data_IF_108538843761
#
_entry.id   IF_108538843761
#
_cell.length_a   1.000
_cell.length_b   1.000
_cell.length_c   1.000
_cell.angle_alpha   90.00
_cell.angle_beta   90.00
_cell.angle_gamma   90.00
#
_symmetry.space_group_name_H-M   'P 1'
#
loop_
_entity.id
_entity.type
_entity.pdbx_description
1 polymer ?
#
# COMPACT_ATOMS: atom_id res chain seq x y z
N UNK A 1 -43.00 -15.04 14.52
CA UNK A 1 -42.86 -14.46 13.77
C UNK A 1 -42.00 -12.94 13.55
N UNK A 2 -40.98 -13.11 13.02
CA UNK A 2 -39.79 -12.37 13.02
C UNK A 2 -38.83 -11.89 11.89
N UNK A 3 -39.53 -11.68 10.82
CA UNK A 3 -39.40 -11.04 9.45
C UNK A 3 -40.18 -9.97 8.77
N UNK A 4 -41.06 -9.35 9.63
CA UNK A 4 -41.98 -8.34 8.67
C UNK A 4 -41.48 -7.55 8.61
N UNK A 5 -41.08 -7.07 10.03
CA UNK A 5 -40.26 -5.70 10.16
C UNK A 5 -38.99 -5.50 9.67
N UNK A 6 -38.17 -6.27 9.61
CA UNK A 6 -36.85 -6.17 8.97
C UNK A 6 -36.78 -6.19 7.32
N UNK A 7 -38.19 -6.71 6.88
CA UNK A 7 -38.38 -6.46 5.18
C UNK A 7 -38.51 -5.39 5.17
N UNK A 8 -39.54 -4.80 5.82
CA UNK A 8 -40.70 -3.39 5.95
C UNK A 8 -39.53 -2.19 6.00
N UNK A 9 -38.37 -2.05 6.76
CA UNK A 9 -37.40 -1.02 6.93
C UNK A 9 -36.37 -1.20 5.56
N UNK A 10 -35.69 -2.66 5.14
CA UNK A 10 -35.10 -2.36 3.92
C UNK A 10 -35.86 -1.66 2.73
N UNK A 11 -37.32 -2.05 3.21
CA UNK A 11 -37.78 -1.25 2.01
C UNK A 11 -38.12 0.00 1.76
N UNK A 12 -38.38 0.92 2.54
CA UNK A 12 -38.03 2.07 3.14
C UNK A 12 -36.55 2.57 3.07
N UNK A 13 -35.78 2.18 3.25
CA UNK A 13 -34.35 2.30 2.90
C UNK A 13 -33.83 2.45 1.48
N UNK A 14 -33.85 1.44 1.22
CA UNK A 14 -34.74 1.90 -0.86
C UNK A 14 -35.49 2.14 -1.65
N UNK A 15 -36.70 2.77 -0.60
CA UNK A 15 -37.01 4.11 -1.68
C UNK A 15 -36.48 4.97 -0.92
N UNK A 16 -35.72 5.22 -0.07
CA UNK A 16 -35.34 6.93 0.64
C UNK A 16 -33.56 6.71 -0.35
N UNK A 17 -32.97 5.84 -0.58
CA UNK A 17 -31.87 5.73 -1.76
C UNK A 17 -32.41 6.01 -2.57
N UNK A 18 -33.21 5.66 -3.70
CA UNK A 18 -33.92 6.18 -4.95
C UNK A 18 -34.14 7.28 -5.14
N UNK A 19 -34.99 7.93 -4.02
CA UNK A 19 -34.97 9.12 -4.38
C UNK A 19 -33.94 10.21 -3.71
N UNK A 20 -32.86 10.33 -3.14
CA UNK A 20 -32.24 10.69 -2.76
C UNK A 20 -31.14 10.36 -3.65
N UNK A 21 -30.68 9.75 -4.23
CA UNK A 21 -29.48 9.10 -5.37
C UNK A 21 -28.66 10.22 -5.76
N UNK A 22 -29.54 11.08 -6.80
CA UNK A 22 -28.89 11.88 -7.90
C UNK A 22 -28.62 13.38 -6.83
N UNK A 23 -29.35 13.45 -5.70
CA UNK A 23 -28.56 14.68 -5.23
C UNK A 23 -27.19 14.43 -4.73
N UNK A 24 -26.81 13.03 -3.91
CA UNK A 24 -25.79 13.01 -3.62
C UNK A 24 -24.62 12.46 -4.62
N UNK A 25 -25.33 11.96 -5.84
CA UNK A 25 -24.26 12.04 -7.00
C UNK A 25 -23.60 13.29 -7.51
N UNK A 26 -24.38 14.73 -7.63
CA UNK A 26 -24.10 15.41 -7.76
C UNK A 26 -23.07 16.19 -6.78
N UNK A 27 -23.48 16.05 -5.33
CA UNK A 27 -22.28 16.18 -4.30
C UNK A 27 -21.41 15.44 -4.86
N UNK A 28 -21.23 14.86 -5.67
CA UNK A 28 -19.95 13.84 -5.70
C UNK A 28 -19.80 12.50 -4.86
N UNK A 29 -20.70 11.85 -4.42
CA UNK A 29 -20.73 10.75 -3.90
C UNK A 29 -20.48 9.51 -4.63
N UNK A 30 -19.85 8.21 -4.13
CA UNK A 30 -19.41 7.18 -4.81
C UNK A 30 -20.70 6.37 -4.91
N UNK A 31 -21.17 5.33 -5.09
CA UNK A 31 -22.14 4.55 -5.11
C UNK A 31 -21.88 3.87 -3.81
N UNK A 32 -20.53 3.44 -3.19
CA UNK A 32 -20.13 2.89 -2.51
C UNK A 32 -20.49 4.08 -0.79
N UNK A 33 -20.54 4.93 -1.09
CA UNK A 33 -20.71 5.96 0.24
C UNK A 33 -22.34 6.23 0.40
N UNK A 34 -22.83 6.47 -1.29
CA UNK A 34 -24.34 5.88 -1.05
C UNK A 34 -24.96 5.00 -0.53
N UNK A 35 -24.74 3.91 -0.72
CA UNK A 35 -24.92 2.62 0.03
C UNK A 35 -24.91 2.44 1.38
N UNK A 36 -23.66 3.14 1.75
CA UNK A 36 -23.54 2.99 3.14
C UNK A 36 -24.49 4.03 3.64
N UNK A 37 -24.48 5.23 3.25
CA UNK A 37 -25.28 6.70 3.91
C UNK A 37 -26.85 5.55 4.03
N UNK A 38 -27.14 5.10 3.28
CA UNK A 38 -28.72 4.23 3.28
C UNK A 38 -28.54 3.20 4.06
N UNK A 39 -27.42 2.17 4.16
CA UNK A 39 -27.08 1.65 4.58
C UNK A 39 -27.95 -0.11 4.16
N UNK A 40 -27.80 0.44 2.78
CA UNK A 40 -27.93 -1.02 1.48
C UNK A 40 -26.63 -1.33 0.98
N UNK A 41 -27.08 -2.78 0.54
CA UNK A 41 -25.96 -3.16 -0.33
C UNK A 41 -25.16 -2.28 -1.35
N UNK A 42 -24.18 -1.73 -2.44
CA UNK A 42 -23.81 -1.49 -2.77
C UNK A 42 -24.19 -2.31 -4.77
N UNK A 43 -24.73 -3.69 -4.91
CA UNK A 43 -25.51 -4.04 -5.64
C UNK A 43 -26.63 -3.89 -5.88
N UNK A 44 -27.46 -3.63 -4.04
CA UNK A 44 -28.66 -2.79 -4.34
C UNK A 44 -28.95 -1.63 -5.12
N UNK A 45 -27.85 -0.64 -4.87
CA UNK A 45 -27.79 0.70 -5.75
C UNK A 45 -27.81 0.46 -7.41
N UNK A 46 -27.00 -0.88 -7.69
CA UNK A 46 -26.51 -1.02 -9.00
C UNK A 46 -28.15 -1.42 -9.35
N UNK A 47 -28.31 -2.41 -9.27
CA UNK A 47 -30.10 -3.22 -9.70
C UNK A 47 -30.89 -2.31 -9.99
N UNK A 48 -31.13 -1.40 -9.15
CA UNK A 48 -32.30 0.05 -8.76
C UNK A 48 -31.74 1.42 -9.61
N UNK A 49 -30.67 1.21 -10.23
CA UNK A 49 -30.45 2.30 -11.58
C UNK A 49 -31.12 2.37 -12.27
N UNK A 50 -31.90 1.39 -12.89
CA UNK A 50 -33.20 1.89 -14.14
C UNK A 50 -34.04 2.39 -13.68
N UNK A 51 -34.97 2.49 -12.59
CA UNK A 51 -35.91 2.71 -11.79
C UNK A 51 -35.88 4.30 -11.61
N UNK A 52 -34.20 4.21 -10.84
CA UNK A 52 -33.77 5.74 -10.54
C UNK A 52 -34.21 6.71 -12.01
N UNK A 53 -33.80 5.76 -12.71
CA UNK A 53 -33.42 6.83 -13.84
C UNK A 53 -34.84 6.86 -14.99
N UNK A 54 -35.27 6.07 -15.11
CA UNK A 54 -36.90 5.98 -15.44
C UNK A 54 -37.82 7.00 -14.33
N UNK A 55 -37.62 7.79 -13.00
CA UNK A 55 -37.86 8.31 -12.27
C UNK A 55 -37.67 9.60 -12.67
N UNK A 56 -36.29 9.90 -13.23
CA UNK A 56 -35.64 11.22 -13.87
C UNK A 56 -35.79 11.75 -15.30
N UNK A 57 -36.18 10.57 -15.67
CA UNK A 57 -35.78 10.95 -17.27
C UNK A 57 -34.65 10.76 -18.14
N UNK A 58 -34.13 10.00 -17.19
CA UNK A 58 -32.17 10.04 -17.35
C UNK A 58 -32.44 8.56 -18.27
N UNK A 59 -31.11 8.20 -18.82
CA UNK A 59 -30.72 6.79 -19.69
C UNK A 59 -29.77 6.37 -17.76
N UNK A 60 -29.94 5.25 -17.60
CA UNK A 60 -29.30 3.96 -16.87
C UNK A 60 -27.73 4.74 -17.09
N UNK A 61 -27.44 5.30 -18.24
CA UNK A 61 -25.75 5.10 -18.43
C UNK A 61 -25.26 6.30 -17.82
N UNK A 62 -26.17 7.44 -18.10
CA UNK A 62 -25.96 8.85 -17.66
C UNK A 62 -25.88 8.93 -16.21
N UNK A 63 -26.23 7.76 -15.37
CA UNK A 63 -25.89 7.84 -13.62
C UNK A 63 -24.63 6.74 -13.89
N UNK A 64 -24.18 6.45 -14.48
CA UNK A 64 -22.59 5.56 -14.44
C UNK A 64 -21.43 6.07 -14.84
N UNK A 65 -21.30 7.70 -14.89
CA UNK A 65 -20.48 8.95 -15.04
C UNK A 65 -19.21 8.43 -13.78
N UNK A 66 -17.94 8.58 -14.18
CA UNK A 66 -17.49 8.69 -12.84
C UNK A 66 -17.34 9.93 -12.31
N UNK A 67 -17.11 10.04 -11.14
CA UNK A 67 -16.93 11.39 -10.12
C UNK A 67 -15.45 10.77 -10.12
N UNK A 68 -14.79 11.95 -11.02
CA UNK A 68 -13.56 12.74 -10.45
C UNK A 68 -12.68 13.11 -9.53
N UNK A 69 -12.14 12.21 -8.82
CA UNK A 69 -11.73 12.86 -7.97
C UNK A 69 -9.82 13.38 -7.81
N UNK A 70 -9.57 14.11 -7.27
CA UNK A 70 -8.73 14.53 -7.81
C UNK A 70 -7.55 13.47 -7.17
N UNK A 71 -6.29 13.01 -7.90
CA UNK A 71 -5.01 12.21 -7.60
C UNK A 71 -4.70 12.20 -6.24
N UNK A 72 -5.18 11.89 -4.87
CA UNK A 72 -4.33 11.76 -4.30
C UNK A 72 -2.89 10.50 -3.85
N UNK A 73 -2.15 10.84 -3.77
CA UNK A 73 -0.87 9.96 -3.54
C UNK A 73 -1.39 9.41 -2.38
N UNK A 74 -1.36 8.03 -2.40
CA UNK A 74 -1.71 7.39 -0.88
C UNK A 74 -0.58 7.22 -0.27
N UNK A 75 -1.06 7.60 1.09
CA UNK A 75 0.24 8.07 2.21
C UNK A 75 1.14 6.81 2.40
N UNK A 76 0.92 5.57 2.34
CA UNK A 76 1.63 4.44 2.27
C UNK A 76 2.49 4.39 0.81
N UNK A 77 2.47 5.45 0.08
CA UNK A 77 3.51 5.87 -0.79
C UNK A 77 4.58 6.83 -0.30
N UNK A 78 4.14 7.41 0.83
CA UNK A 78 5.27 8.65 1.44
C UNK A 78 6.23 8.14 2.13
N UNK A 79 6.30 6.36 2.74
CA UNK A 79 7.41 6.07 3.17
C UNK A 79 8.23 5.85 2.13
N UNK A 80 8.20 6.76 1.56
CA UNK A 80 9.76 7.22 0.83
C UNK A 80 11.11 7.43 2.15
N UNK A 81 11.56 6.39 1.87
CA UNK A 81 12.99 5.90 3.43
C UNK A 81 13.15 7.89 3.62
N UNK A 82 13.12 8.39 5.06
CA UNK A 82 14.10 9.27 5.06
C UNK A 82 15.39 8.57 5.66
N UNK A 83 16.38 8.70 4.32
CA UNK A 83 17.19 8.80 4.42
C UNK A 83 18.48 9.81 5.25
N UNK A 84 17.89 10.65 5.99
CA UNK A 84 18.55 11.52 6.43
C UNK A 84 18.92 11.11 7.66
N UNK A 85 19.91 10.62 7.57
CA UNK A 85 21.33 9.55 8.10
C UNK A 85 22.29 10.12 7.32
N UNK A 86 22.64 11.76 7.64
CA UNK A 86 23.90 12.60 6.84
C UNK A 86 24.95 11.58 7.83
N UNK A 87 25.69 10.95 7.04
CA UNK A 87 26.91 10.59 7.02
C UNK A 87 27.89 11.36 7.43
N UNK A 88 28.51 11.98 9.03
CA UNK A 88 29.29 12.56 9.46
C UNK A 88 30.43 12.37 8.65
N UNK A 89 31.66 13.35 9.11
CA UNK A 89 32.94 12.93 8.23
C UNK A 89 33.43 11.93 9.42
N UNK A 90 33.20 12.40 10.78
CA UNK A 90 34.00 11.04 11.79
C UNK A 90 33.47 9.73 11.72
N UNK A 91 32.10 9.22 11.20
CA UNK A 91 31.71 8.33 10.87
C UNK A 91 32.22 7.42 9.82
N UNK A 92 32.25 8.54 8.69
CA UNK A 92 33.30 8.26 7.40
C UNK A 92 34.90 7.75 7.99
N UNK A 93 35.25 8.53 8.40
CA UNK A 93 36.38 8.53 9.32
C UNK A 93 36.87 6.84 9.85
N UNK A 94 35.68 6.72 10.71
CA UNK A 94 35.87 5.49 11.27
C UNK A 94 35.66 4.33 10.89
N UNK A 95 34.78 4.34 9.55
CA UNK A 95 34.54 2.75 8.93
C UNK A 95 35.69 2.72 7.92
N UNK A 96 36.52 3.53 7.51
CA UNK A 96 37.46 3.62 6.74
C UNK A 96 38.58 3.18 7.71
N UNK A 97 39.17 3.38 8.53
CA UNK A 97 40.01 2.54 10.08
C UNK A 97 39.34 1.59 9.77
N UNK A 98 38.25 1.44 10.17
CA UNK A 98 38.14 -0.40 10.66
C UNK A 98 38.18 -0.99 9.52
N UNK A 99 37.98 -0.77 8.16
CA UNK A 99 38.26 -1.44 7.00
C UNK A 99 39.71 -1.68 6.98
N UNK A 100 40.35 -0.61 7.10
CA UNK A 100 41.82 -1.01 7.24
C UNK A 100 42.20 -1.95 7.99
N UNK A 101 42.02 -1.43 9.38
CA UNK A 101 42.13 -3.15 10.28
C UNK A 101 41.98 -4.32 10.17
N UNK A 102 40.60 -4.36 9.28
CA UNK A 102 40.32 -5.82 8.76
C UNK A 102 41.18 -6.29 8.07
N UNK A 103 40.96 -5.49 6.74
CA UNK A 103 42.18 -5.79 5.92
C UNK A 103 43.82 -6.17 5.54
N UNK A 104 44.68 -5.40 6.71
CA UNK A 104 45.81 -5.65 7.58
C UNK A 104 45.54 -7.12 8.43
N UNK A 105 44.48 -7.43 9.54
CA UNK A 105 44.50 -9.00 9.84
C UNK A 105 44.48 -9.61 8.70
N UNK A 106 43.34 -9.56 7.56
CA UNK A 106 43.34 -10.84 6.55
C UNK A 106 44.97 -10.85 5.83
N UNK A 107 45.35 -9.61 5.85
CA UNK A 107 47.06 -9.99 5.35
C UNK A 107 48.21 -10.64 5.96
N UNK A 108 48.07 -10.35 7.58
CA UNK A 108 48.60 -11.08 8.43
C UNK A 108 48.62 -12.38 8.69
N UNK A 109 47.30 -12.81 8.50
CA UNK A 109 47.00 -14.82 8.73
C UNK A 109 47.00 -15.10 7.42
N UNK A 110 47.38 -14.75 6.20
CA UNK A 110 47.76 -15.15 4.77
C UNK A 110 49.03 -15.20 4.89
N UNK A 111 50.03 -14.23 5.12
CA UNK A 111 51.05 -14.32 5.46
C UNK A 111 51.60 -15.49 6.69
N UNK A 112 51.22 -15.81 7.44
CA UNK A 112 51.00 -16.76 8.58
C UNK A 112 51.03 -17.81 8.12
N UNK A 113 49.68 -18.01 7.43
CA UNK A 113 50.03 -19.47 6.34
C UNK A 113 51.26 -19.88 5.34
N UNK A 114 51.05 -18.54 4.80
CA UNK A 114 52.93 -18.82 3.38
C UNK A 114 53.62 -18.92 4.49
N UNK A 115 53.81 -18.76 5.32
CA UNK A 115 55.29 -19.03 6.09
C UNK A 115 55.50 -20.28 6.40
N UNK A 116 53.79 -20.89 7.49
CA UNK A 116 53.79 -21.75 7.68
C UNK A 116 53.42 -23.14 7.31
N UNK A 117 53.65 -22.77 5.57
CA UNK A 117 54.11 -23.65 4.12
C UNK A 117 55.10 -24.01 3.74
N UNK A 118 56.30 -22.73 4.01
CA UNK A 118 57.61 -22.66 3.86
C UNK A 118 58.46 -23.50 4.61
N UNK A 119 57.85 -23.28 5.70
CA UNK A 119 58.53 -24.19 6.97
C UNK A 119 58.49 -25.53 6.99
N UNK A 120 57.38 -26.07 6.55
CA UNK A 120 56.68 -27.50 6.29
C UNK A 120 57.01 -28.35 5.16
N UNK A 121 57.72 -27.29 3.96
CA UNK A 121 58.77 -27.89 2.90
C UNK A 121 60.08 -27.82 2.88
N UNK A 122 61.19 -27.03 4.12
CA UNK A 122 62.12 -27.31 4.14
C UNK A 122 62.68 -28.68 5.41
N UNK A 123 61.64 -28.88 6.16
CA UNK A 123 62.08 -30.11 6.44
C UNK A 123 61.59 -31.27 6.19
N UNK A 124 61.46 -31.42 4.45
CA UNK A 124 61.67 -32.63 3.68
C UNK A 124 62.62 -32.31 2.73
N UNK A 125 63.52 -32.00 2.67
CA UNK A 125 64.63 -31.68 2.02
C UNK A 125 66.30 -31.65 2.29
N UNK A 126 65.66 -31.84 3.76
CA UNK A 126 67.33 -31.97 4.89
C UNK A 126 67.13 -33.56 5.66
N UNK A 127 66.96 -34.71 4.94
CA UNK A 127 66.56 -35.69 5.11
C UNK A 127 67.70 -36.89 3.73
#
# INVERSE_FOLDING_TARGET
>A
MANIAAQSKTSERMKQMKQGFLELRQAGKSFSEIAEFFGVSVWSVYDNLQEIADANGLSREDLLYRIHKPHVMSSTSQKVKNVDKHLTVEELQKNFSDMLSITNYIISNIDKALQSEKDNKEDFENE
#
